data_IF_675158388283
#
_entry.id   IF_675158388283
#
_cell.length_a   1.000
_cell.length_b   1.000
_cell.length_c   1.000
_cell.angle_alpha   90.00
_cell.angle_beta   90.00
_cell.angle_gamma   90.00
#
_symmetry.space_group_name_H-M   'P 1'
#
loop_
_entity.id
_entity.type
_entity.pdbx_description
1 polymer ?
#
# COMPACT_ATOMS: atom_id res chain seq x y z
N UNK A 1 16.84 -17.74 -16.02
CA UNK A 1 16.00 -16.75 -16.56
C UNK A 1 15.35 -15.35 -15.49
N UNK A 2 15.86 -14.38 -15.83
CA UNK A 2 15.06 -13.32 -15.05
C UNK A 2 14.11 -12.67 -15.34
N UNK A 3 13.13 -12.54 -14.30
CA UNK A 3 12.18 -11.30 -14.94
C UNK A 3 12.82 -9.96 -14.59
N UNK A 4 12.67 -9.15 -15.98
CA UNK A 4 13.04 -7.59 -15.52
C UNK A 4 12.36 -6.81 -14.33
N UNK A 5 12.39 -6.69 -13.14
CA UNK A 5 11.82 -5.71 -12.40
C UNK A 5 11.83 -4.08 -12.80
N UNK A 6 10.91 -3.63 -13.24
CA UNK A 6 10.22 -2.37 -13.40
C UNK A 6 11.02 -0.69 -12.62
N UNK A 7 11.17 -1.68 -11.32
CA UNK A 7 11.61 -0.10 -10.44
C UNK A 7 12.10 -0.76 -9.25
N UNK A 8 12.71 0.24 -8.67
CA UNK A 8 14.23 -0.36 -7.34
C UNK A 8 13.26 -0.63 -5.91
N UNK A 9 13.28 -1.04 -4.90
CA UNK A 9 12.92 -0.91 -3.54
C UNK A 9 11.99 -0.17 -3.73
N UNK A 10 11.99 1.37 -3.32
CA UNK A 10 10.98 2.85 -3.41
C UNK A 10 10.11 2.18 -4.17
N UNK A 11 10.46 1.95 -5.52
CA UNK A 11 8.95 1.91 -6.51
C UNK A 11 8.28 0.75 -5.66
N UNK A 12 8.89 -0.19 -5.60
CA UNK A 12 7.76 -1.40 -5.08
C UNK A 12 7.04 -1.04 -4.30
N UNK A 13 7.75 -0.12 -3.02
CA UNK A 13 7.02 0.46 -1.75
C UNK A 13 5.77 1.32 -1.91
N UNK A 14 5.96 2.06 -3.30
CA UNK A 14 4.80 2.79 -4.13
C UNK A 14 3.95 2.15 -4.04
N UNK A 15 3.92 1.00 -4.94
CA UNK A 15 3.36 0.46 -6.11
C UNK A 15 2.20 -0.55 -4.34
N UNK A 16 2.83 -0.70 -3.67
CA UNK A 16 2.03 -1.64 -2.92
C UNK A 16 0.86 -0.42 -2.33
N UNK A 17 1.75 1.14 -1.82
CA UNK A 17 0.66 1.92 -1.43
C UNK A 17 -0.34 2.74 -2.13
N UNK A 18 -0.37 2.34 -3.72
CA UNK A 18 -1.27 2.89 -4.11
C UNK A 18 -2.42 1.93 -4.57
N UNK A 19 -1.57 0.39 -4.62
CA UNK A 19 -2.74 -0.48 -4.55
C UNK A 19 -3.19 -1.07 -3.36
N UNK A 20 -3.06 -0.65 -1.98
CA UNK A 20 -3.61 -0.16 -0.83
C UNK A 20 -4.87 0.52 -0.74
N UNK A 21 -4.58 1.65 -1.57
CA UNK A 21 -5.66 2.82 -1.75
C UNK A 21 -6.34 2.45 -2.27
N UNK A 22 -6.45 1.43 -3.73
CA UNK A 22 -7.02 1.30 -4.37
C UNK A 22 -7.96 -0.12 -3.70
N UNK A 23 -7.54 -0.33 -3.41
CA UNK A 23 -8.55 -1.80 -2.38
C UNK A 23 -9.32 -1.10 -1.39
N UNK A 24 -10.79 -1.65 -1.76
CA UNK A 24 -11.73 -1.76 -0.77
C UNK A 24 -11.37 -2.33 0.91
N UNK A 25 -10.43 -2.96 1.18
CA UNK A 25 -10.38 -3.47 2.07
C UNK A 25 -8.57 -3.38 2.72
N UNK A 26 -8.22 -2.45 1.77
CA UNK A 26 -6.66 -2.32 1.76
C UNK A 26 -5.72 -3.66 1.75
N UNK A 27 -6.18 -4.49 1.27
CA UNK A 27 -5.46 -5.86 0.69
C UNK A 27 -4.53 -5.86 -0.25
N UNK A 28 -3.52 -6.22 -0.56
CA UNK A 28 -3.11 -6.36 -1.46
C UNK A 28 -2.25 -7.56 -1.67
N UNK A 29 -2.53 -8.15 -2.61
CA UNK A 29 -2.01 -9.45 -3.17
C UNK A 29 -0.94 -8.90 -3.75
N UNK A 30 0.48 -10.66 -3.59
CA UNK A 30 2.10 -10.09 -3.92
C UNK A 30 1.82 -10.21 -5.52
N UNK A 31 0.67 -11.03 -5.95
CA UNK A 31 0.52 -11.11 -7.69
C UNK A 31 -0.07 -9.85 -8.08
N UNK A 32 -0.53 -9.01 -7.48
CA UNK A 32 -0.83 -7.61 -8.35
C UNK A 32 0.07 -6.75 -7.85
N UNK A 33 1.14 -6.95 -7.30
CA UNK A 33 2.59 -6.17 -7.06
C UNK A 33 3.45 -6.64 -7.66
N UNK A 34 3.41 -8.12 -8.31
CA UNK A 34 4.67 -8.73 -9.05
C UNK A 34 4.11 -8.36 -10.63
N UNK A 35 2.78 -7.89 -10.67
CA UNK A 35 2.51 -7.64 -12.40
C UNK A 35 2.73 -6.44 -12.57
N UNK A 36 2.37 -5.60 -11.70
CA UNK A 36 2.53 -4.12 -11.64
C UNK A 36 4.08 -4.20 -11.65
N UNK A 37 4.62 -4.25 -10.93
CA UNK A 37 6.27 -3.86 -10.71
C UNK A 37 7.57 -4.89 -11.85
N UNK A 38 6.67 -6.14 -12.58
CA UNK A 38 7.40 -6.56 -13.37
C UNK A 38 6.62 -6.69 -14.64
N UNK A 39 8.07 -5.85 -15.80
CA UNK A 39 7.88 -5.52 -17.26
C UNK A 39 8.57 -6.29 -17.89
N UNK A 40 7.82 -6.66 -19.34
CA UNK A 40 8.35 -6.84 -20.40
C UNK A 40 7.89 -5.99 -21.60
N UNK A 41 9.11 -5.59 -22.24
CA UNK A 41 9.05 -4.84 -23.60
C UNK A 41 7.93 -5.56 -24.81
N UNK A 42 7.31 -6.61 -24.62
CA UNK A 42 6.54 -7.36 -25.28
C UNK A 42 5.42 -8.00 -24.73
N UNK A 43 5.11 -7.88 -23.51
CA UNK A 43 3.75 -8.50 -22.87
C UNK A 43 2.90 -8.25 -23.36
N UNK A 44 2.21 -7.14 -24.16
CA UNK A 44 1.54 -7.12 -24.99
C UNK A 44 1.35 -7.41 -26.36
N UNK A 45 2.49 -8.41 -26.91
CA UNK A 45 2.38 -8.90 -28.22
C UNK A 45 2.19 -10.46 -27.68
N UNK A 46 0.98 -10.94 -28.52
CA UNK A 46 0.42 -12.56 -28.21
C UNK A 46 1.71 -13.06 -28.67
N UNK A 47 2.83 -12.86 -29.93
CA UNK A 47 3.23 -13.44 -30.76
C UNK A 47 4.95 -13.60 -29.78
N UNK A 48 5.20 -12.81 -29.07
CA UNK A 48 5.96 -12.89 -28.05
C UNK A 48 6.81 -14.05 -27.47
N UNK A 49 7.71 -14.62 -27.53
CA UNK A 49 8.49 -15.68 -27.67
C UNK A 49 9.02 -16.06 -26.18
N UNK A 50 9.61 -14.75 -25.64
CA UNK A 50 10.02 -14.76 -24.32
C UNK A 50 9.17 -15.21 -23.17
N UNK A 51 10.70 -16.22 -22.79
CA UNK A 51 9.67 -16.62 -21.26
C UNK A 51 9.23 -16.25 -20.43
N UNK A 52 9.51 -14.87 -20.13
CA UNK A 52 9.16 -14.00 -19.44
C UNK A 52 7.82 -13.41 -19.79
N UNK A 53 7.63 -13.19 -21.16
CA UNK A 53 6.55 -12.90 -21.38
C UNK A 53 5.40 -13.72 -21.05
N UNK A 54 5.53 -14.75 -21.04
CA UNK A 54 4.45 -15.98 -21.31
C UNK A 54 4.28 -16.10 -19.90
N UNK A 55 5.58 -16.10 -18.92
CA UNK A 55 4.91 -16.41 -17.54
C UNK A 55 4.43 -15.15 -16.94
N UNK A 56 4.10 -14.05 -17.64
CA UNK A 56 3.71 -12.56 -17.18
C UNK A 56 1.87 -13.17 -17.25
N UNK A 57 1.87 -13.16 -19.05
CA UNK A 57 0.60 -13.85 -19.47
C UNK A 57 0.12 -14.65 -18.76
N UNK A 58 0.73 -16.12 -18.48
CA UNK A 58 0.15 -16.88 -17.73
C UNK A 58 -0.51 -16.58 -16.25
N UNK A 59 0.90 -15.85 -15.15
CA UNK A 59 0.03 -15.07 -13.95
C UNK A 59 -0.79 -14.41 -14.27
N UNK A 60 -1.39 -13.45 -15.17
CA UNK A 60 -2.23 -12.34 -15.61
C UNK A 60 -3.27 -13.78 -15.73
N UNK A 61 -3.54 -14.42 -16.12
CA UNK A 61 -4.93 -15.19 -16.66
C UNK A 61 -5.02 -16.19 -15.23
N UNK A 62 -4.22 -16.27 -14.50
CA UNK A 62 -4.61 -17.34 -13.30
C UNK A 62 -5.01 -16.49 -12.29
N UNK A 63 -4.70 -15.09 -12.23
CA UNK A 63 -4.88 -14.32 -11.21
C UNK A 63 -6.63 -13.80 -11.29
N UNK A 64 -6.70 -13.46 -13.02
CA UNK A 64 -8.36 -13.35 -13.39
C UNK A 64 -8.77 -14.75 -13.01
N UNK A 65 -8.55 -15.82 -13.40
CA UNK A 65 -9.61 -16.95 -13.39
C UNK A 65 -10.26 -17.00 -11.67
N UNK A 66 -9.20 -16.85 -10.91
CA UNK A 66 -8.88 -17.11 -9.25
C UNK A 66 -8.27 -15.86 -8.39
N UNK A 67 -9.50 -14.58 -8.30
CA UNK A 67 -8.52 -13.98 -7.65
C UNK A 67 -8.60 -13.64 -6.15
N UNK A 68 -9.39 -14.82 -5.77
CA UNK A 68 -9.45 -15.17 -4.39
C UNK A 68 -8.60 -15.95 -3.98
N UNK A 69 -7.70 -16.70 -4.54
CA UNK A 69 -6.89 -17.67 -4.52
C UNK A 69 -5.51 -16.94 -4.19
N UNK A 70 -5.15 -15.66 -4.52
CA UNK A 70 -3.99 -14.89 -4.41
C UNK A 70 -3.12 -14.80 -2.92
N UNK A 71 -4.24 -14.98 -1.69
CA UNK A 71 -3.47 -14.52 -0.68
C UNK A 71 -2.53 -15.65 -0.10
N UNK A 72 -2.49 -17.03 -0.81
CA UNK A 72 -1.35 -18.21 -0.49
C UNK A 72 -0.23 -18.22 -1.07
N UNK A 73 1.12 -17.22 -0.34
CA UNK A 73 2.28 -17.15 -1.27
C UNK A 73 2.86 -18.42 -1.56
N UNK A 74 2.16 -19.94 -1.22
CA UNK A 74 2.79 -20.93 -1.61
C UNK A 74 1.79 -21.69 -3.06
N UNK A 75 1.02 -21.13 -3.31
CA UNK A 75 0.27 -21.61 -4.06
C UNK A 75 -0.60 -20.47 -4.97
N UNK A 76 -0.39 -19.45 -4.98
CA UNK A 76 -1.06 -18.17 -5.64
C UNK A 76 -0.29 -18.46 -7.47
N UNK A 77 -0.67 -17.77 -7.99
CA UNK A 77 -0.49 -17.68 -9.68
C UNK A 77 1.32 -17.48 -9.78
N UNK A 78 1.73 -16.85 -8.86
CA UNK A 78 3.22 -16.58 -8.94
C UNK A 78 3.84 -17.65 -8.42
N UNK A 79 4.01 -18.11 -7.57
CA UNK A 79 3.96 -20.14 -7.47
C UNK A 79 3.97 -20.75 -8.55
N UNK A 80 2.85 -20.40 -9.26
CA UNK A 80 2.57 -21.96 -9.86
C UNK A 80 3.18 -21.48 -11.17
N UNK A 81 3.49 -20.60 -11.51
CA UNK A 81 4.28 -20.44 -12.86
C UNK A 81 5.96 -19.81 -12.54
N UNK A 82 6.06 -19.60 -11.36
CA UNK A 82 7.92 -19.17 -11.10
C UNK A 82 8.47 -20.42 -10.26
N UNK A 83 7.57 -21.40 -9.81
CA UNK A 83 7.61 -22.31 -8.72
C UNK A 83 7.97 -21.47 -7.27
N UNK A 84 7.94 -21.98 -6.55
CA UNK A 84 8.32 -21.78 -4.79
C UNK A 84 9.04 -21.00 -4.96
N UNK A 85 9.12 -19.86 -4.16
CA UNK A 85 9.80 -18.87 -3.14
C UNK A 85 11.20 -19.54 -2.61
N UNK A 86 12.38 -18.72 -2.88
CA UNK A 86 13.45 -19.15 -1.96
C UNK A 86 12.84 -18.91 -0.33
N UNK A 87 13.74 -19.88 0.60
CA UNK A 87 13.43 -19.24 1.82
C UNK A 87 13.69 -17.85 2.64
N UNK A 88 14.58 -17.04 1.68
CA UNK A 88 14.84 -15.89 2.10
C UNK A 88 14.22 -14.80 1.61
N UNK A 89 13.63 -14.78 0.00
CA UNK A 89 12.18 -13.97 -0.53
C UNK A 89 11.61 -14.58 -0.72
N UNK A 90 10.88 -13.42 -1.45
CA UNK A 90 9.29 -13.38 -1.46
C UNK A 90 9.37 -12.64 -2.51
N UNK A 91 8.95 -12.66 -3.97
CA UNK A 91 9.25 -12.08 -5.47
C UNK A 91 7.78 -11.60 -5.43
N UNK A 92 7.82 -10.36 -5.78
CA UNK A 92 7.02 -9.57 -5.32
C UNK A 92 6.89 -8.50 -3.99
N UNK A 93 7.61 -8.73 -3.24
CA UNK A 93 7.34 -8.11 -1.89
C UNK A 93 8.55 -6.78 -1.61
N UNK A 94 9.42 -7.00 -2.42
CA UNK A 94 10.64 -6.16 -2.38
C UNK A 94 11.34 -6.39 -0.94
N UNK A 95 11.91 -5.72 -1.36
CA UNK A 95 13.04 -5.16 0.41
C UNK A 95 14.02 -6.78 1.14
N UNK A 96 13.84 -7.41 0.17
CA UNK A 96 14.29 -8.94 0.92
C UNK A 96 13.41 -9.58 1.86
N UNK A 97 12.27 -9.27 2.02
CA UNK A 97 10.89 -10.01 2.76
C UNK A 97 11.18 -11.58 2.49
N UNK A 98 11.19 -12.44 3.62
CA UNK A 98 10.95 -13.45 3.81
C UNK A 98 9.83 -14.10 3.77
N UNK A 99 9.55 -15.09 3.48
CA UNK A 99 8.50 -15.80 4.05
C UNK A 99 7.71 -15.93 5.80
N UNK A 100 9.33 -16.08 6.50
CA UNK A 100 9.26 -16.24 7.81
C UNK A 100 8.79 -14.81 8.35
N UNK A 101 9.22 -13.78 7.71
CA UNK A 101 8.64 -12.28 8.18
C UNK A 101 7.07 -12.23 7.93
N UNK A 102 6.72 -12.42 6.54
CA UNK A 102 5.24 -12.34 6.27
C UNK A 102 4.40 -13.09 7.24
N UNK A 103 4.71 -14.08 7.59
CA UNK A 103 3.60 -14.84 8.30
C UNK A 103 4.02 -14.69 9.74
N UNK A 104 4.77 -14.21 9.92
CA UNK A 104 5.37 -13.66 11.59
C UNK A 104 5.27 -12.02 11.84
N UNK A 105 4.47 -11.43 10.60
CA UNK A 105 4.22 -9.71 10.70
C UNK A 105 2.09 -10.32 10.61
N UNK A 106 1.64 -10.84 9.75
CA UNK A 106 0.58 -11.39 9.10
C UNK A 106 -0.64 -10.56 10.09
N UNK A 107 -0.71 -11.05 12.19
CA UNK A 107 -1.31 -10.67 12.45
C UNK A 107 -1.23 -9.21 12.92
N UNK A 108 -0.14 -8.67 13.01
CA UNK A 108 0.04 -6.94 13.63
C UNK A 108 -0.15 -6.35 12.30
N UNK A 109 -0.46 -6.71 10.64
CA UNK A 109 -1.01 -5.99 9.13
C UNK A 109 -2.21 -5.83 9.32
N UNK A 110 -2.90 -7.45 9.72
CA UNK A 110 -4.49 -7.43 9.69
C UNK A 110 -4.85 -6.23 11.05
N UNK A 111 -4.34 -6.63 11.92
CA UNK A 111 -4.78 -5.51 13.21
C UNK A 111 -4.40 -4.12 12.78
N UNK A 112 -3.48 -3.71 12.11
CA UNK A 112 -3.48 -2.60 11.12
C UNK A 112 -4.44 -1.70 10.70
N UNK A 113 -4.75 -2.70 9.44
CA UNK A 113 -5.76 -2.46 8.66
C UNK A 113 -7.39 -2.58 9.28
N UNK A 114 -7.18 -3.23 10.09
CA UNK A 114 -8.53 -2.87 10.71
C UNK A 114 -8.82 -1.12 11.25
N UNK A 115 -7.85 -1.14 12.23
CA UNK A 115 -7.48 0.54 12.82
C UNK A 115 -8.09 1.00 11.70
N UNK A 116 -6.63 0.90 10.76
CA UNK A 116 -6.71 2.14 9.64
C UNK A 116 -8.38 2.32 9.43
N UNK A 117 -9.22 1.42 8.60
CA UNK A 117 -10.31 1.09 8.30
C UNK A 117 -10.99 2.16 9.69
N UNK A 118 -11.07 1.65 10.79
CA UNK A 118 -11.94 2.32 11.62
C UNK A 118 -11.82 3.99 11.95
N UNK A 119 -10.13 4.13 11.65
CA UNK A 119 -10.27 5.75 11.50
C UNK A 119 -10.23 6.29 10.55
N UNK A 120 -10.66 5.61 9.22
CA UNK A 120 -11.24 6.17 8.35
C UNK A 120 -12.72 6.40 7.94
N UNK A 121 -13.30 5.77 8.89
CA UNK A 121 -14.73 5.58 9.00
C UNK A 121 -15.08 6.93 10.27
N UNK A 122 -14.40 6.89 10.87
CA UNK A 122 -14.50 7.72 12.04
C UNK A 122 -14.33 9.50 11.77
N UNK A 123 -13.19 9.43 10.63
CA UNK A 123 -12.94 10.59 10.36
C UNK A 123 -13.92 11.23 8.96
N UNK A 124 -14.90 10.15 8.37
CA UNK A 124 -16.03 10.45 7.68
C UNK A 124 -17.18 10.76 8.33
N UNK A 125 -17.52 10.27 9.71
CA UNK A 125 -18.57 10.96 10.62
C UNK A 125 -17.99 12.12 11.31
N UNK A 126 -16.85 12.16 11.75
CA UNK A 126 -16.13 13.64 11.78
C UNK A 126 -16.74 15.14 10.73
N UNK A 127 -16.41 14.60 9.54
CA UNK A 127 -16.56 15.65 8.48
C UNK A 127 -18.14 15.49 8.17
N UNK A 128 -18.60 14.56 8.40
CA UNK A 128 -20.43 14.52 8.18
C UNK A 128 -20.48 15.68 9.35
N UNK A 129 -20.54 15.71 10.78
CA UNK A 129 -20.84 16.42 11.39
C UNK A 129 -20.67 17.96 11.75
N UNK A 130 -19.54 17.89 11.30
CA UNK A 130 -18.82 19.15 10.58
C UNK A 130 -19.71 20.29 9.95
N UNK A 131 -20.22 19.16 8.78
CA UNK A 131 -21.02 19.98 7.41
C UNK A 131 -22.77 20.15 8.07
N UNK A 132 -22.73 18.87 9.38
CA UNK A 132 -24.39 19.31 9.32
C UNK A 132 -24.71 20.34 10.61
N UNK A 133 -23.50 20.66 11.64
CA UNK A 133 -22.92 21.68 12.43
C UNK A 133 -22.98 22.63 12.13
N UNK A 134 -22.30 22.57 10.80
CA UNK A 134 -22.23 23.95 10.19
C UNK A 134 -23.48 24.51 9.26
N UNK A 135 -24.53 23.99 9.26
CA UNK A 135 -26.33 24.31 8.49
C UNK A 135 -26.58 25.53 9.48
N UNK A 136 -26.84 26.69 8.97
CA UNK A 136 -27.14 27.62 10.16
C UNK A 136 -28.94 27.29 10.48
N UNK A 137 -29.34 26.76 11.73
CA UNK A 137 -30.33 26.85 12.18
C UNK A 137 -30.78 28.76 12.14
N UNK A 138 -32.00 28.77 11.74
CA UNK A 138 -32.33 30.41 11.82
C UNK A 138 -33.04 30.55 12.71
N UNK A 139 -33.08 31.95 13.48
CA UNK A 139 -33.59 32.28 14.56
C UNK A 139 -33.02 32.02 15.78
N UNK A 140 -32.14 32.66 16.17
CA UNK A 140 -32.21 33.94 16.87
C UNK A 140 -30.91 34.97 16.86
N UNK A 141 -31.49 36.43 16.44
CA UNK A 141 -30.66 37.57 16.28
C UNK A 141 -30.09 38.02 17.34
N UNK A 142 -28.64 37.82 17.87
CA UNK A 142 -27.98 38.95 17.66
C UNK A 142 -26.57 38.98 18.13
N UNK A 143 -25.65 39.84 17.64
CA UNK A 143 -23.96 40.84 17.50
C UNK A 143 -23.05 40.12 16.92
N UNK A 144 -22.23 40.64 16.27
CA UNK A 144 -21.15 40.21 16.11
C UNK A 144 -20.00 40.77 16.76
N UNK A 145 -18.62 39.50 17.40
CA UNK A 145 -17.54 39.66 17.97
C UNK A 145 -16.51 39.72 17.27
N UNK A 146 -15.88 40.49 16.27
CA UNK A 146 -14.51 39.98 15.85
C UNK A 146 -13.57 40.43 16.87
N UNK A 147 -12.21 39.03 16.16
CA UNK A 147 -11.10 39.31 17.02
C UNK A 147 -10.81 37.79 17.26
N UNK A 148 -9.23 37.48 17.09
CA UNK A 148 -8.47 37.89 16.31
C UNK A 148 -7.79 36.23 15.96
N UNK A 149 -6.77 36.33 14.84
CA UNK A 149 -6.07 35.43 13.96
C UNK A 149 -4.96 34.36 14.92
N UNK A 150 -4.72 33.45 14.26
CA UNK A 150 -3.66 32.52 14.59
C UNK A 150 -2.28 32.70 15.61
N UNK A 151 -1.96 31.44 15.92
CA UNK A 151 -1.16 31.15 17.09
C UNK A 151 -1.27 30.16 17.39
N UNK A 152 -0.23 29.22 16.73
CA UNK A 152 0.42 27.55 16.92
C UNK A 152 0.96 27.73 15.59
N UNK A 153 1.94 28.07 15.70
CA UNK A 153 3.22 27.80 14.97
C UNK A 153 4.55 27.62 16.12
N UNK A 154 5.22 27.12 15.76
CA UNK A 154 6.45 26.38 16.31
C UNK A 154 7.21 26.28 17.56
N UNK A 155 7.26 25.00 18.13
CA UNK A 155 7.78 25.03 19.21
C UNK A 155 9.10 23.67 19.06
N UNK A 156 9.55 23.16 18.12
CA UNK A 156 10.24 22.01 18.28
C UNK A 156 11.87 22.58 18.05
N UNK A 157 12.31 22.61 19.21
CA UNK A 157 13.45 23.29 19.93
C UNK A 157 14.67 22.00 20.22
N UNK A 158 15.82 21.79 18.83
CA UNK A 158 16.84 20.97 18.72
C UNK A 158 17.29 20.93 19.80
N UNK A 159 17.91 20.27 20.44
CA UNK A 159 18.75 20.47 21.51
C UNK A 159 20.15 20.55 20.82
N UNK A 160 21.11 21.84 20.83
CA UNK A 160 22.13 22.06 20.56
C UNK A 160 23.60 21.15 21.34
N UNK A 161 24.39 20.10 20.99
CA UNK A 161 25.65 19.66 21.70
C UNK A 161 26.79 20.66 21.55
N UNK A 162 26.71 21.57 23.06
CA UNK A 162 28.53 21.91 22.98
C UNK A 162 29.46 20.80 23.24
N UNK A 163 30.40 20.66 22.21
CA UNK A 163 31.57 20.22 22.60
C UNK A 163 32.44 20.90 23.63
N UNK A 164 33.00 20.48 24.50
CA UNK A 164 34.22 21.06 25.47
C UNK A 164 35.37 20.45 25.16
N UNK A 165 36.53 21.11 24.81
CA UNK A 165 37.81 21.24 24.14
C UNK A 165 38.94 21.30 25.75
N UNK A 166 39.32 20.47 25.64
CA UNK A 166 40.55 20.48 26.51
C UNK A 166 41.76 19.59 25.68
#
# INVERSE_FOLDING_TARGET
MEFVQSCGRKGIYRTIYELEKESPTGEVNRSAVFLDTHVSKTMNDPESTSVSDIKLRLIKELVEANPDGQNDIENDAVALVCGPDSRGHVRGMGGGVSRTTLRASATVVETLRKVQQENRSLQSDIKLLIAESGKPTQKHTSTPLHQSLANIQNRISTPSYQSASQ
#
